data_IF_670567111250
#
_entry.id   IF_670567111250
#
_cell.length_a   1.000
_cell.length_b   1.000
_cell.length_c   1.000
_cell.angle_alpha   90.00
_cell.angle_beta   90.00
_cell.angle_gamma   90.00
#
_symmetry.space_group_name_H-M   'P 1'
#
loop_
_entity.id
_entity.type
_entity.pdbx_description
1 polymer ?
#
# COMPACT_ATOMS: atom_id res chain seq x y z
N UNK A 1 -68.95 14.05 8.26
CA UNK A 1 -68.39 13.63 7.16
C UNK A 1 -67.04 14.64 7.29
N UNK A 2 -66.19 14.27 8.28
CA UNK A 2 -64.86 14.66 8.42
C UNK A 2 -64.16 13.55 8.97
N UNK A 3 -63.49 12.80 8.09
CA UNK A 3 -62.12 12.22 8.64
C UNK A 3 -60.91 11.81 7.62
N UNK A 4 -61.56 11.87 6.42
CA UNK A 4 -60.30 11.82 5.39
C UNK A 4 -58.77 12.46 5.27
N UNK A 5 -59.19 13.39 5.88
CA UNK A 5 -58.23 14.94 5.25
C UNK A 5 -57.23 14.72 6.76
N UNK A 6 -56.86 13.87 7.37
CA UNK A 6 -56.74 13.66 8.84
C UNK A 6 -55.17 12.67 8.43
N UNK A 7 -55.95 12.11 7.64
CA UNK A 7 -55.39 10.71 7.46
C UNK A 7 -54.35 10.96 5.98
N UNK A 8 -54.60 11.91 5.15
CA UNK A 8 -53.59 12.59 4.39
C UNK A 8 -52.74 13.18 4.65
N UNK A 9 -52.64 13.94 5.41
CA UNK A 9 -51.46 14.87 6.38
C UNK A 9 -50.16 13.84 7.00
N UNK A 10 -50.15 12.71 7.12
CA UNK A 10 -49.28 11.85 7.85
C UNK A 10 -48.74 11.07 7.26
N UNK A 11 -49.68 10.45 5.54
CA UNK A 11 -48.76 9.95 5.06
C UNK A 11 -47.47 10.73 4.04
N UNK A 12 -47.85 12.03 3.76
CA UNK A 12 -46.96 12.57 3.21
C UNK A 12 -45.58 12.97 4.05
N UNK A 13 -45.71 13.62 4.76
CA UNK A 13 -44.61 13.64 6.18
C UNK A 13 -43.86 11.96 6.27
N UNK A 14 -44.63 10.77 5.87
CA UNK A 14 -43.85 9.73 5.98
C UNK A 14 -42.52 9.36 4.63
N UNK A 15 -43.31 9.73 3.88
CA UNK A 15 -42.82 9.35 2.56
C UNK A 15 -41.74 10.68 2.16
N UNK A 16 -41.97 11.98 2.78
CA UNK A 16 -40.88 12.77 2.56
C UNK A 16 -39.46 12.38 3.64
N UNK A 17 -39.62 11.52 4.58
CA UNK A 17 -38.88 10.99 5.53
C UNK A 17 -37.34 9.98 4.78
N UNK A 18 -38.46 9.00 4.22
CA UNK A 18 -37.63 7.76 3.40
C UNK A 18 -36.90 8.46 2.28
N UNK A 19 -37.35 9.47 1.74
CA UNK A 19 -36.09 10.08 0.24
C UNK A 19 -35.18 10.45 0.92
N UNK A 20 -34.50 11.02 1.88
CA UNK A 20 -33.43 11.83 2.52
C UNK A 20 -32.23 10.85 2.95
N UNK A 21 -32.50 9.38 2.89
CA UNK A 21 -31.79 8.26 3.49
C UNK A 21 -30.73 7.61 2.49
N UNK A 22 -31.28 8.37 1.21
CA UNK A 22 -30.95 7.36 -0.42
C UNK A 22 -29.74 8.59 -1.02
N UNK A 23 -29.32 9.59 -0.38
CA UNK A 23 -28.64 10.44 -0.86
C UNK A 23 -27.09 10.47 -0.52
N UNK A 24 -26.97 9.65 0.40
CA UNK A 24 -25.72 9.34 0.93
C UNK A 24 -25.06 8.48 0.43
N UNK A 25 -24.27 9.52 -0.57
CA UNK A 25 -23.14 8.99 -1.84
C UNK A 25 -22.37 8.51 -1.36
N UNK A 26 -22.16 7.07 -1.15
CA UNK A 26 -20.79 6.95 -0.17
C UNK A 26 -19.59 7.47 -1.13
N UNK A 27 -18.94 7.66 -0.24
CA UNK A 27 -17.42 8.50 -0.52
C UNK A 27 -16.95 8.43 -1.82
N UNK A 28 -16.11 8.61 -2.67
CA UNK A 28 -15.69 7.79 -3.66
C UNK A 28 -14.07 7.69 -3.03
N UNK A 29 -14.57 6.14 -3.31
CA UNK A 29 -13.31 5.84 -2.24
C UNK A 29 -11.88 5.35 -3.63
N UNK A 30 -12.40 5.49 -4.71
CA UNK A 30 -10.97 6.17 -5.84
C UNK A 30 -10.61 7.54 -5.68
N UNK A 31 -11.58 8.51 -4.79
CA UNK A 31 -10.58 9.74 -4.98
C UNK A 31 -9.86 9.99 -4.47
N UNK A 32 -8.79 10.52 -4.61
CA UNK A 32 -6.81 10.74 -4.15
C UNK A 32 -7.43 11.82 -3.16
N UNK A 33 -6.79 11.67 -1.64
CA UNK A 33 -6.55 12.59 -1.45
C UNK A 33 -5.97 13.75 -1.52
N UNK A 34 -6.47 15.06 -1.08
CA UNK A 34 -5.77 16.04 -1.38
C UNK A 34 -4.63 16.36 -0.69
N UNK A 35 -3.32 16.64 -1.12
CA UNK A 35 -2.00 17.21 -0.79
C UNK A 35 -1.98 18.46 -0.65
N UNK A 36 -2.14 18.55 0.95
CA UNK A 36 -2.48 19.78 1.89
C UNK A 36 -1.06 19.98 2.56
N UNK A 37 -0.64 20.99 2.83
CA UNK A 37 0.12 21.52 3.92
C UNK A 37 0.27 21.08 5.12
N UNK A 38 0.81 20.74 6.13
CA UNK A 38 0.77 20.22 6.88
C UNK A 38 1.83 20.81 7.45
N UNK A 39 1.72 21.70 9.02
CA UNK A 39 2.74 22.38 10.07
C UNK A 39 3.88 21.32 10.21
N UNK A 40 3.57 20.03 10.36
CA UNK A 40 4.65 18.70 10.97
C UNK A 40 4.17 17.80 10.74
N UNK A 41 4.76 16.40 10.69
CA UNK A 41 4.77 15.24 10.32
C UNK A 41 5.38 14.10 11.29
N UNK A 42 4.66 13.16 12.00
CA UNK A 42 5.46 12.20 12.90
C UNK A 42 6.80 11.58 11.49
N UNK A 43 7.24 10.68 12.42
CA UNK A 43 8.62 10.05 11.57
C UNK A 43 8.34 9.12 10.87
N UNK A 44 8.34 8.75 9.63
CA UNK A 44 7.86 7.97 8.34
C UNK A 44 8.19 6.42 9.27
N UNK A 45 7.13 5.52 9.05
CA UNK A 45 7.73 4.03 9.13
C UNK A 45 7.41 2.97 8.14
N UNK A 46 8.20 2.62 7.88
CA UNK A 46 7.94 1.17 7.15
C UNK A 46 7.68 -0.18 7.66
N UNK A 47 6.78 -0.70 7.52
CA UNK A 47 6.25 -1.96 8.18
C UNK A 47 6.16 -3.41 6.66
N UNK A 48 7.33 -4.20 6.73
CA UNK A 48 6.87 -5.01 5.51
C UNK A 48 6.60 -6.12 6.35
N UNK A 49 6.11 -6.88 5.53
CA UNK A 49 5.17 -8.54 6.49
C UNK A 49 6.39 -9.81 5.30
N UNK A 50 6.12 -10.68 6.06
CA UNK A 50 6.90 -11.88 5.73
C UNK A 50 6.43 -12.19 4.12
N UNK A 51 7.44 -12.66 3.47
CA UNK A 51 7.22 -13.10 1.99
C UNK A 51 5.69 -14.21 2.24
N UNK A 52 4.73 -13.60 0.84
CA UNK A 52 3.77 -14.32 0.32
C UNK A 52 4.45 -16.12 0.28
N UNK A 53 3.62 -17.20 1.37
CA UNK A 53 4.59 -18.41 1.31
C UNK A 53 4.12 -19.41 0.10
N UNK A 54 2.91 -19.33 -0.53
CA UNK A 54 2.64 -19.64 -1.83
C UNK A 54 3.05 -19.53 -3.32
N UNK A 55 3.09 -18.06 -3.39
CA UNK A 55 4.71 -17.51 -4.26
C UNK A 55 5.95 -18.36 -4.25
N UNK A 56 6.31 -18.14 -2.86
CA UNK A 56 7.42 -18.16 -2.54
C UNK A 56 8.11 -19.87 -2.52
N UNK A 57 6.67 -20.53 -2.17
CA UNK A 57 7.59 -22.48 -2.90
C UNK A 57 7.30 -22.61 -4.32
N UNK A 58 7.22 -21.96 -5.46
CA UNK A 58 7.26 -21.82 -6.76
C UNK A 58 8.40 -20.10 -6.61
N UNK A 59 9.27 -20.02 -5.87
CA UNK A 59 10.47 -19.28 -6.10
C UNK A 59 10.33 -17.95 -6.55
N UNK A 60 8.69 -17.09 -6.01
CA UNK A 60 8.86 -16.11 -6.30
C UNK A 60 8.52 -15.33 -4.92
N UNK A 61 9.67 -14.24 -4.87
CA UNK A 61 9.45 -13.54 -4.03
C UNK A 61 8.19 -12.27 -3.69
N UNK A 62 6.88 -12.81 -2.94
CA UNK A 62 6.11 -11.52 -2.73
C UNK A 62 6.35 -10.95 -1.08
N UNK A 63 6.74 -10.00 -1.53
CA UNK A 63 6.96 -8.95 -0.23
C UNK A 63 5.77 -8.03 -0.33
N UNK A 64 4.82 -8.18 0.62
CA UNK A 64 3.62 -7.11 1.21
C UNK A 64 4.19 -5.88 2.48
N UNK A 65 4.13 -4.71 2.11
CA UNK A 65 4.47 -3.91 3.04
C UNK A 65 3.29 -2.71 2.72
N UNK A 66 3.56 -1.78 4.02
CA UNK A 66 2.79 -0.49 4.52
C UNK A 66 3.65 0.27 4.97
N UNK A 67 3.44 1.25 4.62
CA UNK A 67 3.91 2.86 5.32
C UNK A 67 2.94 3.84 6.08
N UNK A 68 3.35 3.92 7.10
CA UNK A 68 3.10 4.99 8.31
C UNK A 68 3.52 6.56 8.09
N UNK A 69 2.70 7.72 7.52
CA UNK A 69 3.41 8.82 7.61
C UNK A 69 4.23 9.45 6.38
N UNK A 70 4.04 8.23 5.46
CA UNK A 70 4.92 8.54 4.38
C UNK A 70 4.52 7.68 2.81
N UNK A 71 3.94 8.69 1.63
CA UNK A 71 3.26 7.74 0.38
C UNK A 71 4.20 7.13 -0.50
N UNK A 72 4.38 6.34 -0.86
CA UNK A 72 4.85 5.49 -2.10
C UNK A 72 4.18 6.38 -2.95
N UNK A 73 4.88 7.02 -4.10
CA UNK A 73 4.92 7.74 -5.36
C UNK A 73 5.87 7.72 -6.59
N UNK A 74 5.64 7.78 -7.72
CA UNK A 74 6.49 7.99 -8.72
C UNK A 74 6.68 9.37 -8.68
N UNK A 75 7.68 10.03 -7.79
CA UNK A 75 7.70 11.42 -7.46
C UNK A 75 9.33 11.83 -6.92
N UNK A 76 10.06 12.39 -7.74
CA UNK A 76 11.71 12.65 -8.00
C UNK A 76 11.72 14.35 -8.11
N UNK A 77 13.02 14.77 -6.76
CA UNK A 77 13.15 15.89 -7.67
C UNK A 77 13.65 17.28 -5.96
N UNK A 78 14.14 17.91 -6.01
CA UNK A 78 14.21 18.96 -4.91
C UNK A 78 12.85 19.33 -4.32
N UNK A 79 12.03 19.79 -5.60
CA UNK A 79 10.98 20.20 -4.77
C UNK A 79 9.57 19.74 -4.21
N UNK A 80 9.90 18.51 -4.92
CA UNK A 80 8.75 17.08 -4.28
C UNK A 80 9.04 17.26 -2.69
N UNK A 81 10.26 17.56 -2.22
CA UNK A 81 10.48 17.11 -0.67
C UNK A 81 9.48 18.31 0.14
N UNK A 82 9.45 19.38 -0.90
CA UNK A 82 8.32 20.39 0.00
C UNK A 82 7.32 20.10 0.13
N UNK A 83 6.59 18.86 -0.08
CA UNK A 83 5.28 18.03 -1.01
C UNK A 83 4.34 17.39 0.88
N UNK A 84 3.85 17.80 1.49
CA UNK A 84 3.07 17.03 2.77
C UNK A 84 1.55 16.55 2.05
N UNK A 85 1.16 15.51 2.84
CA UNK A 85 1.53 14.80 3.19
C UNK A 85 2.84 14.11 2.78
N UNK A 86 4.05 13.37 3.38
CA UNK A 86 5.67 13.09 3.37
C UNK A 86 5.06 12.33 1.94
N UNK A 87 6.00 12.09 1.37
CA UNK A 87 6.05 11.52 -0.23
C UNK A 87 7.15 11.13 -0.82
N UNK A 88 7.42 10.00 -1.47
CA UNK A 88 8.46 9.68 -1.83
C UNK A 88 8.92 8.42 -2.01
N UNK A 89 9.75 7.10 -2.38
CA UNK A 89 9.52 6.06 -2.83
C UNK A 89 10.64 5.09 -1.97
N UNK A 90 10.49 3.60 -2.42
CA UNK A 90 11.73 2.56 -1.75
C UNK A 90 12.76 2.11 -2.74
N UNK A 91 13.46 2.48 -1.83
CA UNK A 91 15.06 1.63 -2.49
C UNK A 91 14.84 0.75 -2.17
N UNK A 92 15.15 -0.69 -3.00
CA UNK A 92 15.69 -1.59 -2.71
C UNK A 92 16.36 -2.61 -3.08
N UNK A 93 17.42 -3.32 -2.09
CA UNK A 93 18.26 -3.96 -2.51
C UNK A 93 18.53 -5.58 -2.34
N UNK A 94 19.05 -6.30 -3.10
CA UNK A 94 18.62 -7.65 -2.44
C UNK A 94 20.39 -7.84 -2.24
N UNK A 95 21.01 -8.81 -0.98
CA UNK A 95 22.01 -9.64 -0.19
C UNK A 95 23.59 -8.19 -0.53
N UNK A 96 23.06 -6.78 -0.44
CA UNK A 96 23.70 -5.96 -0.39
C UNK A 96 24.89 -5.59 -1.90
N UNK A 97 24.04 -6.54 -2.93
CA UNK A 97 24.40 -5.79 -3.79
C UNK A 97 24.46 -4.51 -4.53
N UNK A 98 26.02 -4.24 -5.17
CA UNK A 98 25.80 -2.52 -5.29
C UNK A 98 24.69 -2.22 -6.03
N UNK A 99 23.79 -2.81 -6.82
CA UNK A 99 22.62 -2.38 -7.37
C UNK A 99 21.73 -2.40 -6.66
N UNK A 100 20.51 -1.22 -6.38
CA UNK A 100 19.34 -0.91 -5.74
C UNK A 100 18.69 -0.28 -7.01
N UNK A 101 16.97 -0.42 -6.51
CA UNK A 101 16.23 -0.01 -7.33
C UNK A 101 15.20 0.98 -6.74
N UNK A 102 14.51 1.92 -7.31
CA UNK A 102 13.08 2.33 -6.68
C UNK A 102 11.84 1.28 -7.16
N UNK A 103 10.88 1.57 -6.25
CA UNK A 103 10.18 0.89 -6.20
C UNK A 103 9.05 1.94 -5.60
N UNK A 104 8.04 2.39 -6.97
CA UNK A 104 7.40 3.62 -7.23
C UNK A 104 5.80 3.65 -6.98
N UNK A 105 5.66 2.23 -6.86
CA UNK A 105 4.24 1.73 -6.54
C UNK A 105 3.39 1.27 -5.47
N UNK A 106 2.72 1.42 -4.93
CA UNK A 106 2.28 1.05 -3.28
C UNK A 106 2.78 -0.66 -3.53
N UNK A 107 2.10 -1.30 -2.74
CA UNK A 107 2.15 -2.65 -2.62
C UNK A 107 1.76 -3.72 -3.68
N UNK A 108 2.46 -4.75 -3.75
CA UNK A 108 3.90 -5.55 -3.54
C UNK A 108 5.14 -5.17 -4.28
N UNK A 109 6.00 -5.71 -3.19
CA UNK A 109 7.83 -5.80 -4.23
C UNK A 109 7.86 -6.99 -4.37
N UNK A 110 7.92 -7.43 -5.70
CA UNK A 110 8.30 -8.66 -6.41
C UNK A 110 9.61 -8.35 -6.72
N UNK A 111 9.94 -10.16 -6.59
CA UNK A 111 11.46 -10.17 -6.88
C UNK A 111 11.22 -11.63 -7.52
N UNK A 112 11.75 -12.05 -8.78
CA UNK A 112 11.88 -13.18 -9.30
C UNK A 112 13.40 -13.62 -9.89
N UNK A 113 13.50 -14.82 -10.16
CA UNK A 113 14.89 -15.34 -10.06
C UNK A 113 16.34 -15.33 -9.22
N UNK A 114 15.48 -14.82 -7.98
CA UNK A 114 17.11 -15.99 -7.12
C UNK A 114 16.93 -17.38 -7.27
N UNK A 115 18.71 -17.32 -6.97
CA UNK A 115 18.71 -18.71 -6.67
C UNK A 115 18.35 -19.59 -5.55
N UNK A 116 18.13 -20.91 -5.26
CA UNK A 116 17.83 -21.49 -3.90
C UNK A 116 18.67 -20.79 -3.07
N UNK A 117 18.59 -20.87 -1.63
CA UNK A 117 18.96 -20.14 -0.55
C UNK A 117 18.97 -19.05 -0.28
N UNK A 118 19.37 -18.78 0.89
CA UNK A 118 19.33 -17.34 1.88
C UNK A 118 19.07 -16.04 1.07
N UNK A 119 18.39 -15.75 1.11
CA UNK A 119 18.71 -13.67 1.31
C UNK A 119 17.94 -12.73 1.64
N UNK A 120 18.03 -11.98 1.37
CA UNK A 120 18.14 -10.61 2.38
C UNK A 120 17.35 -9.12 1.19
N UNK A 121 16.19 -9.09 1.31
CA UNK A 121 16.07 -7.17 0.83
C UNK A 121 15.65 -6.52 1.82
N UNK A 122 16.67 -5.40 1.42
CA UNK A 122 16.99 -4.33 2.12
C UNK A 122 16.07 -3.26 1.63
N UNK A 123 15.05 -2.67 2.49
CA UNK A 123 13.87 -1.93 1.95
C UNK A 123 13.84 -0.27 2.59
N UNK A 124 14.41 0.66 1.82
CA UNK A 124 14.64 2.15 2.32
C UNK A 124 13.29 3.09 2.14
N UNK A 125 12.83 3.77 3.13
CA UNK A 125 11.99 4.73 2.76
C UNK A 125 13.39 5.88 1.79
N UNK A 126 13.05 6.37 0.87
CA UNK A 126 13.74 7.60 0.15
C UNK A 126 12.15 9.24 0.25
N UNK A 127 13.36 9.66 0.63
CA UNK A 127 12.58 11.04 -0.28
C UNK A 127 12.93 11.55 -1.53
N UNK A 128 11.96 12.21 -2.47
CA UNK A 128 12.46 13.06 -3.45
C UNK A 128 13.61 13.20 -3.89
N UNK A 129 14.71 13.30 -3.18
CA UNK A 129 15.90 14.15 -3.31
C UNK A 129 17.12 12.56 -2.74
N UNK A 130 16.69 11.38 -2.56
CA UNK A 130 17.19 10.26 -2.52
C UNK A 130 18.07 9.83 -0.84
N UNK A 131 17.36 10.76 0.06
CA UNK A 131 17.82 10.91 1.36
C UNK A 131 17.28 9.65 1.79
N UNK A 132 17.64 8.43 2.50
CA UNK A 132 17.19 7.68 3.12
C UNK A 132 16.29 8.42 4.64
N UNK A 133 15.40 7.89 4.99
CA UNK A 133 14.47 8.50 6.01
C UNK A 133 14.14 7.26 7.22
N UNK A 134 14.50 5.99 6.73
CA UNK A 134 13.93 4.48 7.82
C UNK A 134 14.29 3.28 6.02
N UNK A 135 14.58 2.18 7.19
CA UNK A 135 15.11 0.51 6.63
C UNK A 135 15.00 0.03 7.51
N UNK A 136 14.24 -1.37 6.66
CA UNK A 136 13.77 -2.51 6.80
C UNK A 136 14.41 -3.23 6.58
N UNK A 137 14.49 -4.66 6.90
CA UNK A 137 15.33 -6.45 6.37
C UNK A 137 14.26 -6.97 6.74
N UNK A 138 14.05 -7.36 5.04
CA UNK A 138 13.43 -9.10 5.06
C UNK A 138 14.17 -10.02 4.29
N UNK A 139 14.26 -11.48 5.54
CA UNK A 139 14.83 -12.13 4.83
C UNK A 139 14.09 -13.10 4.43
N UNK A 140 14.70 -14.20 3.65
CA UNK A 140 13.63 -14.97 2.62
C UNK A 140 14.95 -16.32 2.38
N UNK A 141 14.11 -17.47 2.40
CA UNK A 141 14.80 -18.09 1.99
C UNK A 141 14.18 -19.11 0.66
N UNK A 142 14.77 -18.91 -0.44
CA UNK A 142 13.88 -19.77 -1.87
C UNK A 142 14.31 -20.98 -1.86
N UNK A 143 13.57 -21.66 -2.34
CA UNK A 143 13.51 -22.80 -2.04
C UNK A 143 14.26 -23.56 -3.44
N UNK A 144 15.02 -24.44 -3.49
CA UNK A 144 15.26 -25.20 -4.60
C UNK A 144 14.09 -26.11 -5.14
N UNK A 145 14.26 -25.38 -6.18
CA UNK A 145 12.74 -26.46 -7.40
C UNK A 145 13.17 -27.66 -7.97
N UNK A 146 14.56 -27.86 -8.37
CA UNK A 146 14.87 -29.58 -8.72
C UNK A 146 15.18 -30.18 -8.13
N UNK A 147 15.39 -30.01 -6.50
CA UNK A 147 15.20 -30.58 -5.37
C UNK A 147 14.02 -30.91 -4.98
N UNK A 148 13.16 -29.97 -4.79
CA UNK A 148 11.34 -30.56 -4.66
C UNK A 148 10.27 -31.20 -5.51
N UNK A 149 11.00 -31.75 -6.76
CA UNK A 149 10.84 -32.86 -7.38
C UNK A 149 10.67 -33.93 -6.87
N UNK A 150 9.50 -34.48 -6.46
CA UNK A 150 9.37 -35.93 -6.04
C UNK A 150 9.95 -37.00 -6.94
N UNK A 151 11.18 -37.48 -6.68
CA UNK A 151 11.21 -38.99 -7.40
C UNK A 151 10.34 -39.58 -7.80
N UNK A 152 9.84 -39.39 -9.42
CA UNK A 152 8.93 -40.57 -9.60
C UNK A 152 9.68 -41.78 -10.08
N UNK A 153 9.12 -42.92 -9.44
CA UNK A 153 9.56 -44.63 -9.69
C UNK A 153 9.03 -44.57 -11.10
#
# INVERSE_FOLDING_TARGET
MRPLFRHLSVAAAGAAFCIAAFAQNAPDTGRPPAILPLESEPAPKLIPYPPLPEPLARGVVIVQFRTEHFRVMPVFGKTAVELTPRIGHLHVTVDDAHGTWAHTSEDPIIVVGLTPGAHKLRLELADPSHKILGSETVSVTVPDLKASKPHQP
#
